data_IF_721638814840
#
_entry.id   IF_721638814840
#
_cell.length_a   1.000
_cell.length_b   1.000
_cell.length_c   1.000
_cell.angle_alpha   90.00
_cell.angle_beta   90.00
_cell.angle_gamma   90.00
#
_symmetry.space_group_name_H-M   'P 1'
#
loop_
_entity.id
_entity.type
_entity.pdbx_description
1 polymer ?
#
# COMPACT_ATOMS: atom_id res chain seq x y z
N UNK A 1 4.50 -29.40 7.10
CA UNK A 1 3.58 -27.83 7.40
C UNK A 1 4.17 -26.67 6.86
N UNK A 2 3.95 -25.34 5.81
CA UNK A 2 4.88 -24.81 5.47
C UNK A 2 4.87 -23.71 6.53
N UNK A 3 6.31 -23.89 6.92
CA UNK A 3 6.65 -22.64 7.97
C UNK A 3 6.33 -21.39 7.58
N UNK A 4 6.18 -20.87 5.57
CA UNK A 4 5.98 -19.97 5.31
C UNK A 4 4.29 -19.00 4.85
N UNK A 5 3.34 -20.03 5.24
CA UNK A 5 2.40 -19.58 4.94
C UNK A 5 1.56 -20.21 5.66
N UNK A 6 0.22 -19.35 5.90
CA UNK A 6 -0.69 -19.66 6.51
C UNK A 6 -1.68 -20.29 6.76
N UNK A 7 -2.01 -21.09 5.83
CA UNK A 7 -3.14 -22.00 5.56
C UNK A 7 -4.53 -22.32 6.09
N UNK A 8 -3.87 -22.48 7.41
CA UNK A 8 -4.90 -23.20 8.51
C UNK A 8 -5.91 -22.09 9.06
N UNK A 9 -6.06 -20.47 8.20
CA UNK A 9 -6.84 -19.91 8.91
C UNK A 9 -7.81 -19.54 7.87
N UNK A 10 -7.96 -20.74 6.38
CA UNK A 10 -9.09 -20.70 6.29
C UNK A 10 -10.58 -22.10 6.80
N UNK A 11 -9.26 -22.55 7.55
CA UNK A 11 -10.28 -23.96 8.52
C UNK A 11 -10.58 -23.10 9.48
N UNK A 12 -10.37 -21.66 9.63
CA UNK A 12 -10.19 -21.19 11.27
C UNK A 12 -12.09 -20.36 10.98
N UNK A 13 -11.71 -19.75 9.59
CA UNK A 13 -12.96 -18.90 9.34
C UNK A 13 -14.22 -19.65 8.58
N UNK A 14 -15.44 -19.45 9.72
CA UNK A 14 -16.25 -20.40 8.81
C UNK A 14 -17.11 -19.76 8.41
N UNK A 15 -18.18 -20.44 7.11
CA UNK A 15 -18.93 -19.76 6.23
C UNK A 15 -18.20 -19.00 4.60
N UNK A 16 -19.40 -18.57 4.17
CA UNK A 16 -18.48 -18.06 2.67
C UNK A 16 -17.95 -16.44 2.85
N UNK A 17 -18.75 -15.87 3.54
CA UNK A 17 -18.65 -14.57 4.13
C UNK A 17 -17.28 -14.50 4.42
N UNK A 18 -17.07 -15.48 5.78
CA UNK A 18 -15.99 -14.93 6.52
C UNK A 18 -14.13 -15.56 5.70
N UNK A 19 -14.54 -16.58 4.45
CA UNK A 19 -13.56 -16.90 3.92
C UNK A 19 -13.36 -16.08 3.18
N UNK A 20 -14.46 -15.50 2.52
CA UNK A 20 -14.37 -13.82 1.75
C UNK A 20 -13.77 -12.87 2.18
N UNK A 21 -13.80 -12.20 3.12
CA UNK A 21 -13.43 -11.37 3.88
C UNK A 21 -11.68 -11.78 4.16
N UNK A 22 -11.47 -12.59 4.67
CA UNK A 22 -10.15 -13.36 4.54
C UNK A 22 -9.09 -13.29 3.37
N UNK A 23 -9.87 -13.20 2.74
CA UNK A 23 -9.05 -13.40 1.04
C UNK A 23 -8.91 -11.85 0.74
N UNK A 24 -10.00 -11.22 1.15
CA UNK A 24 -9.82 -9.70 0.74
C UNK A 24 -8.92 -8.87 2.05
N UNK A 25 -9.08 -9.19 3.00
CA UNK A 25 -8.88 -8.20 4.00
C UNK A 25 -6.71 -8.94 3.71
N UNK A 26 -6.69 -9.54 3.72
CA UNK A 26 -5.37 -10.28 3.24
C UNK A 26 -4.28 -10.40 1.94
N UNK A 27 -5.45 -9.08 0.78
CA UNK A 27 -4.80 -9.13 -0.25
C UNK A 27 -4.62 -10.02 -1.11
N UNK A 28 -5.80 -10.98 -1.47
CA UNK A 28 -5.45 -12.35 -2.40
C UNK A 28 -4.83 -12.87 -1.51
N UNK A 29 -4.71 -13.12 -0.51
CA UNK A 29 -3.50 -14.11 0.26
C UNK A 29 -2.40 -13.74 0.85
N UNK A 30 -2.21 -12.66 0.00
CA UNK A 30 -0.55 -12.27 0.36
C UNK A 30 -0.40 -12.07 1.73
N UNK A 31 -1.00 -11.32 2.45
CA UNK A 31 -0.71 -11.42 4.41
C UNK A 31 -0.79 -12.72 5.18
N UNK A 32 -0.90 -13.80 4.13
CA UNK A 32 -0.76 -14.94 4.74
C UNK A 32 0.74 -15.96 4.52
N UNK A 33 1.57 -14.94 4.18
CA UNK A 33 3.16 -15.07 3.67
C UNK A 33 3.45 -14.53 5.19
N UNK A 34 4.72 -15.07 5.41
CA UNK A 34 5.97 -14.81 6.53
C UNK A 34 7.25 -15.45 6.32
N UNK A 35 7.98 -14.19 6.84
CA UNK A 35 7.86 -13.88 8.15
C UNK A 35 6.92 -11.99 7.64
N UNK A 36 6.86 -11.40 8.04
CA UNK A 36 6.33 -10.04 8.54
C UNK A 36 5.29 -9.61 6.62
N UNK A 37 3.83 -10.01 7.65
CA UNK A 37 2.86 -10.14 6.23
C UNK A 37 2.85 -8.79 5.48
N UNK A 38 3.08 -7.74 6.42
CA UNK A 38 3.06 -6.37 5.85
C UNK A 38 3.50 -5.81 4.98
N UNK A 39 4.84 -6.26 5.44
CA UNK A 39 5.60 -6.32 4.28
C UNK A 39 5.59 -6.74 2.47
N UNK A 40 5.07 -7.86 2.89
CA UNK A 40 4.61 -8.77 1.66
C UNK A 40 3.48 -8.29 1.15
N UNK A 41 2.51 -7.38 1.84
CA UNK A 41 1.34 -7.11 1.44
C UNK A 41 1.55 -5.69 0.95
N UNK A 42 2.44 -5.36 0.96
CA UNK A 42 3.16 -3.68 0.60
C UNK A 42 4.01 -3.79 -0.40
N UNK A 43 4.61 -4.79 -0.36
CA UNK A 43 5.27 -5.39 -1.92
C UNK A 43 4.75 -5.49 -3.08
N UNK A 44 3.71 -5.93 -2.50
CA UNK A 44 2.98 -7.00 -3.35
C UNK A 44 1.92 -5.45 -4.58
N UNK A 45 1.46 -5.18 -3.69
CA UNK A 45 0.96 -3.65 -3.99
C UNK A 45 1.67 -2.56 -4.71
N UNK A 46 2.86 -2.58 -4.52
CA UNK A 46 3.92 -1.69 -5.21
C UNK A 46 3.75 -2.10 -6.65
N UNK A 47 4.04 -3.24 -6.75
CA UNK A 47 4.68 -4.16 -8.00
C UNK A 47 2.92 -3.98 -9.00
N UNK A 48 1.73 -4.19 -8.03
CA UNK A 48 0.77 -4.30 -9.09
C UNK A 48 0.28 -2.67 -9.13
N UNK A 49 1.48 -1.74 -8.28
CA UNK A 49 0.62 -0.29 -9.29
C UNK A 49 2.21 0.14 -10.09
N UNK A 50 3.35 -0.48 -10.54
CA UNK A 50 4.45 -0.25 -11.28
C UNK A 50 3.59 -0.85 -12.46
N UNK A 51 3.25 -2.31 -11.82
CA UNK A 51 2.46 -3.34 -12.91
C UNK A 51 1.78 -2.19 -13.91
N UNK A 52 0.87 -2.35 -13.13
CA UNK A 52 -0.62 -1.38 -13.73
C UNK A 52 -0.29 -0.28 -14.93
N UNK A 53 0.69 1.12 -14.06
CA UNK A 53 1.26 1.46 -15.03
C UNK A 53 2.01 1.66 -16.23
N UNK A 54 2.53 0.82 -16.15
CA UNK A 54 3.49 0.09 -17.52
C UNK A 54 2.73 -0.53 -18.64
N UNK A 55 1.17 -0.90 -18.19
CA UNK A 55 0.70 -1.63 -18.84
C UNK A 55 -0.41 -0.66 -19.86
N UNK A 56 -0.34 0.85 -19.40
CA UNK A 56 -1.23 1.84 -19.51
C UNK A 56 -1.09 2.85 -20.31
N UNK A 57 -1.81 2.76 -21.87
CA UNK A 57 -1.97 4.14 -22.05
C UNK A 57 -3.03 5.04 -21.20
N UNK A 58 -2.45 6.66 -21.06
CA UNK A 58 -3.55 7.47 -20.05
C UNK A 58 -4.49 7.60 -19.48
N UNK A 59 -5.91 6.77 -20.24
CA UNK A 59 -7.30 6.70 -20.29
C UNK A 59 -7.65 5.56 -19.61
N UNK A 60 -7.13 4.03 -19.49
CA UNK A 60 -7.59 3.29 -18.36
C UNK A 60 -8.01 3.50 -17.34
N UNK A 61 -9.63 3.39 -16.71
CA UNK A 61 -9.82 3.27 -15.77
C UNK A 61 -9.74 2.93 -14.30
N UNK A 62 -9.33 1.32 -14.69
CA UNK A 62 -8.46 0.33 -14.40
C UNK A 62 -6.75 0.34 -14.04
N UNK A 63 -6.27 1.59 -14.32
CA UNK A 63 -4.99 1.82 -13.78
C UNK A 63 -5.49 3.27 -13.03
N UNK A 64 -6.57 3.72 -12.57
CA UNK A 64 -6.92 4.66 -11.61
C UNK A 64 -6.77 4.20 -10.24
N UNK A 65 -5.30 4.45 -9.81
CA UNK A 65 -4.88 4.09 -8.57
C UNK A 65 -5.57 4.76 -7.54
N UNK A 66 -5.75 6.24 -7.37
CA UNK A 66 -6.53 6.72 -6.21
C UNK A 66 -8.08 6.01 -6.33
N UNK A 67 -9.16 6.03 -6.83
CA UNK A 67 -10.12 4.30 -7.16
C UNK A 67 -9.88 3.60 -6.15
N UNK A 68 -8.77 2.44 -6.81
CA UNK A 68 -8.33 1.55 -6.00
C UNK A 68 -8.23 1.68 -4.37
N UNK A 69 -7.10 3.07 -4.36
CA UNK A 69 -7.32 2.97 -2.79
C UNK A 69 -8.31 2.99 -2.37
N UNK A 70 -9.63 4.18 -2.70
CA UNK A 70 -10.59 4.36 -1.73
C UNK A 70 -11.43 2.70 -1.99
N UNK A 71 -11.63 2.28 -2.81
CA UNK A 71 -12.24 0.87 -2.99
C UNK A 71 -11.71 -0.13 -1.97
N UNK A 72 -10.14 -0.65 -1.50
CA UNK A 72 -9.68 -1.02 -0.47
C UNK A 72 -9.99 -0.78 0.68
N UNK A 73 -9.86 0.91 0.58
CA UNK A 73 -10.34 1.16 2.12
C UNK A 73 -11.55 1.13 2.76
N UNK A 74 -12.46 0.80 2.18
CA UNK A 74 -14.06 0.80 2.30
C UNK A 74 -13.90 -0.71 2.34
N UNK A 75 -13.68 -1.72 1.59
CA UNK A 75 -13.61 -3.34 1.48
C UNK A 75 -12.38 -3.44 2.84
N UNK A 76 -11.60 -3.01 2.70
CA UNK A 76 -10.51 -3.44 3.95
C UNK A 76 -11.12 -2.72 5.38
N UNK A 77 -11.98 -1.82 5.47
CA UNK A 77 -12.93 -1.49 6.66
C UNK A 77 -13.69 -2.78 7.11
N UNK A 78 -14.36 -2.64 6.21
CA UNK A 78 -15.86 -3.82 6.76
C UNK A 78 -15.05 -5.17 6.40
N UNK A 79 -14.02 -5.67 5.76
CA UNK A 79 -13.47 -6.98 6.23
C UNK A 79 -12.88 -6.96 6.99
N UNK A 80 -11.89 -5.94 7.97
CA UNK A 80 -11.33 -6.00 9.32
C UNK A 80 -12.30 -6.33 10.19
N UNK A 81 -13.70 -5.41 10.07
CA UNK A 81 -14.66 -5.65 11.00
C UNK A 81 -15.40 -6.74 11.19
N UNK A 82 -15.50 -7.27 10.44
CA UNK A 82 -16.10 -8.74 9.93
C UNK A 82 -15.57 -9.84 10.59
N UNK A 83 -14.03 -9.74 10.41
CA UNK A 83 -13.27 -10.54 10.83
C UNK A 83 -13.05 -10.56 12.18
N UNK A 84 -12.98 -9.53 13.05
CA UNK A 84 -12.60 -9.08 14.35
C UNK A 84 -13.66 -9.50 15.16
N UNK A 85 -15.15 -9.06 14.73
CA UNK A 85 -16.64 -9.94 14.97
C UNK A 85 -16.83 -11.71 15.28
N UNK A 86 -15.77 -12.26 14.43
CA UNK A 86 -16.14 -13.71 14.36
C UNK A 86 -14.76 -14.29 15.29
N UNK A 87 -13.56 -13.68 14.99
CA UNK A 87 -12.45 -14.20 16.04
C UNK A 87 -12.65 -13.78 17.47
N UNK A 88 -13.15 -12.47 17.62
CA UNK A 88 -12.61 -11.78 19.00
C UNK A 88 -11.21 -10.98 18.92
N UNK A 89 -10.26 -11.39 18.35
CA UNK A 89 -8.97 -11.22 18.26
C UNK A 89 -8.84 -9.55 17.61
N UNK A 90 -8.17 -8.70 18.26
CA UNK A 90 -7.87 -7.78 18.29
C UNK A 90 -7.16 -7.10 17.29
N UNK A 91 -6.23 -8.11 16.70
CA UNK A 91 -5.76 -7.24 15.06
C UNK A 91 -4.90 -8.48 14.56
N UNK A 92 -5.33 -8.96 13.78
CA UNK A 92 -5.04 -10.21 12.80
C UNK A 92 -3.74 -9.61 11.80
N UNK A 93 -2.52 -9.91 12.51
CA UNK A 93 -0.95 -9.72 11.50
C UNK A 93 -1.20 -10.14 9.76
N UNK A 94 -2.24 -10.77 9.60
CA UNK A 94 -2.80 -11.07 8.19
C UNK A 94 -4.08 -10.05 7.39
N UNK A 95 -4.40 -9.82 8.16
CA UNK A 95 -5.11 -8.12 7.64
C UNK A 95 -3.86 -7.14 7.37
N UNK A 96 -3.90 -7.26 5.96
CA UNK A 96 -2.97 -5.91 5.32
C UNK A 96 -3.20 -5.74 3.94
N UNK A 97 -4.88 -4.92 4.27
CA UNK A 97 -5.60 -4.74 3.07
C UNK A 97 -5.45 -2.60 2.73
N UNK A 98 -5.00 -2.05 4.58
CA UNK A 98 -5.03 -0.85 5.41
C UNK A 98 -3.30 -0.50 4.67
N UNK A 99 -2.45 -1.88 4.74
CA UNK A 99 -1.30 -1.21 4.12
C UNK A 99 -1.38 -1.15 2.22
N UNK A 100 -2.13 -1.85 2.04
CA UNK A 100 -2.21 -1.88 0.38
C UNK A 100 -2.99 -0.95 0.09
N UNK A 101 -4.18 -0.67 0.13
CA UNK A 101 -4.74 0.69 0.44
C UNK A 101 -4.23 2.10 -0.03
N UNK A 102 -3.02 2.12 1.23
CA UNK A 102 -1.84 3.15 1.33
C UNK A 102 -1.13 3.14 0.25
N UNK A 103 -0.53 2.20 0.22
CA UNK A 103 0.47 2.09 -0.92
C UNK A 103 -0.16 2.36 -2.12
N UNK A 104 -1.61 1.88 -2.62
CA UNK A 104 -2.38 2.81 -3.55
C UNK A 104 -2.06 4.28 -3.86
N UNK A 105 -2.90 4.60 -2.18
CA UNK A 105 -3.04 5.89 -2.47
C UNK A 105 -1.65 6.43 -2.76
N UNK A 106 -0.60 6.19 -2.22
CA UNK A 106 1.01 6.97 -2.39
C UNK A 106 1.29 7.27 -3.71
N UNK A 107 1.12 6.12 -4.50
CA UNK A 107 1.37 5.55 -5.98
C UNK A 107 0.60 6.34 -6.48
N UNK A 108 -0.93 6.57 -6.19
CA UNK A 108 -1.91 7.02 -7.13
C UNK A 108 -1.24 8.72 -7.27
N UNK A 109 -1.56 9.08 -6.10
CA UNK A 109 -0.97 10.74 -5.65
C UNK A 109 0.35 11.36 -6.83
N UNK A 110 1.62 10.06 -6.45
CA UNK A 110 3.24 10.31 -7.06
C UNK A 110 3.13 10.59 -8.54
N UNK A 111 2.10 9.31 -9.40
CA UNK A 111 1.75 8.75 -10.43
C UNK A 111 1.09 10.80 -11.23
N UNK A 112 0.04 10.54 -10.44
CA UNK A 112 -0.46 11.71 -11.04
C UNK A 112 0.33 13.05 -10.99
N UNK A 113 1.26 13.60 -9.78
CA UNK A 113 2.24 14.24 -9.98
C UNK A 113 3.21 14.21 -11.05
N UNK A 114 3.98 12.82 -11.30
CA UNK A 114 4.24 13.40 -12.29
C UNK A 114 3.64 13.42 -13.86
N UNK A 115 2.28 12.61 -13.80
CA UNK A 115 1.83 12.99 -15.05
C UNK A 115 1.27 14.34 -15.53
N UNK A 116 1.45 14.84 -14.76
CA UNK A 116 1.35 16.83 -14.86
C UNK A 116 1.93 17.38 -15.57
N UNK A 117 3.20 17.53 -15.56
CA UNK A 117 3.91 18.24 -15.70
C UNK A 117 6.07 17.55 -15.47
N UNK A 118 5.72 16.21 -15.01
CA UNK A 118 6.64 15.87 -14.80
C UNK A 118 7.42 14.42 -15.72
N UNK A 119 6.88 14.54 -16.77
CA UNK A 119 6.78 13.21 -17.68
C UNK A 119 8.05 13.11 -18.09
N UNK A 120 8.85 13.66 -17.69
CA UNK A 120 10.19 13.11 -17.50
C UNK A 120 10.61 11.67 -16.25
N UNK A 121 9.97 11.63 -15.58
CA UNK A 121 10.30 10.61 -14.51
C UNK A 121 9.26 9.32 -14.70
N UNK A 122 8.72 9.37 -15.91
CA UNK A 122 8.11 7.96 -15.89
C UNK A 122 8.79 6.78 -16.26
N UNK A 123 9.93 7.12 -16.98
CA UNK A 123 11.03 6.10 -17.37
C UNK A 123 11.38 5.51 -15.52
N UNK A 124 11.70 6.41 -14.56
CA UNK A 124 11.86 6.06 -13.20
C UNK A 124 11.04 5.75 -12.69
N UNK A 125 9.38 5.26 -13.08
CA UNK A 125 8.57 5.20 -12.19
C UNK A 125 8.25 4.15 -11.30
N UNK A 126 8.96 2.61 -11.79
CA UNK A 126 9.95 1.40 -10.80
C UNK A 126 10.08 1.84 -9.86
N UNK A 127 11.62 2.68 -9.91
CA UNK A 127 12.31 3.56 -8.79
C UNK A 127 11.96 4.00 -7.80
N UNK A 128 10.96 4.66 -8.14
CA UNK A 128 10.43 6.41 -7.22
C UNK A 128 9.14 4.82 -6.72
N UNK A 129 8.56 3.78 -7.25
CA UNK A 129 7.61 2.79 -6.67
C UNK A 129 8.78 2.49 -5.49
N UNK A 130 9.64 1.96 -5.88
CA UNK A 130 10.45 1.16 -4.61
C UNK A 130 10.88 2.29 -3.53
N UNK A 131 11.50 3.50 -3.91
CA UNK A 131 11.24 4.62 -3.16
C UNK A 131 10.03 4.65 -2.20
N UNK A 132 8.91 5.01 -2.89
CA UNK A 132 7.70 5.08 -1.78
C UNK A 132 7.74 3.77 -1.21
N UNK A 133 8.06 2.60 -1.56
CA UNK A 133 7.82 1.38 -0.77
C UNK A 133 8.75 1.41 0.88
N UNK A 134 9.50 2.04 0.45
CA UNK A 134 10.30 1.85 1.54
C UNK A 134 10.12 3.44 2.68
N UNK A 135 9.69 4.03 2.17
CA UNK A 135 9.54 5.37 2.68
C UNK A 135 8.23 5.09 3.30
N UNK A 136 6.93 4.46 2.84
CA UNK A 136 6.03 4.09 3.42
C UNK A 136 6.00 3.05 4.75
N UNK A 137 6.73 1.95 4.42
CA UNK A 137 6.82 1.07 5.61
C UNK A 137 8.34 1.74 6.86
N UNK A 138 8.93 2.67 6.46
CA UNK A 138 9.48 3.54 7.11
C UNK A 138 8.52 4.11 8.23
N UNK A 139 7.51 4.77 8.13
CA UNK A 139 6.66 5.56 8.02
C UNK A 139 5.09 4.94 9.38
N UNK A 140 5.31 3.32 8.30
CA UNK A 140 3.98 2.78 9.15
C UNK A 140 5.24 2.17 10.25
N UNK A 141 6.21 1.83 10.30
CA UNK A 141 6.85 1.24 11.64
C UNK A 141 6.99 2.30 12.79
N UNK A 142 7.31 3.79 12.46
CA UNK A 142 7.63 4.78 13.25
C UNK A 142 6.58 5.12 14.20
N UNK A 143 5.75 5.09 13.34
CA UNK A 143 3.86 5.64 13.41
C UNK A 143 4.37 6.86 15.20
N UNK A 144 4.58 8.01 14.56
CA UNK A 144 4.62 9.27 15.04
C UNK A 144 3.29 10.35 14.93
N UNK A 145 3.06 10.92 15.48
CA UNK A 145 1.89 11.89 15.03
C UNK A 145 0.50 11.44 14.94
N UNK A 146 0.11 11.64 13.86
CA UNK A 146 -1.50 11.49 13.26
C UNK A 146 -2.01 9.73 13.50
N UNK A 147 -0.48 9.29 13.06
CA UNK A 147 -0.41 7.65 13.17
C UNK A 147 -0.59 7.06 14.64
N UNK A 148 0.60 7.97 15.39
CA UNK A 148 0.21 7.41 16.94
C UNK A 148 -1.32 7.38 17.66
N UNK A 149 -1.99 8.58 16.93
CA UNK A 149 -3.61 9.02 17.49
C UNK A 149 -4.47 8.46 16.31
N UNK A 150 -3.58 7.78 15.38
CA UNK A 150 -4.93 6.60 14.61
C UNK A 150 -5.41 5.41 15.43
N UNK A 151 -4.48 4.83 16.06
CA UNK A 151 -3.83 3.94 16.21
C UNK A 151 -4.30 3.83 17.96
N UNK A 152 -4.37 5.32 18.62
CA UNK A 152 -5.26 5.06 20.02
C UNK A 152 -6.53 4.96 19.99
N UNK A 153 -7.49 4.69 18.71
CA UNK A 153 -8.75 4.73 18.47
C UNK A 153 -9.11 3.34 18.41
N UNK A 154 -8.01 2.38 18.64
CA UNK A 154 -8.87 1.17 19.01
C UNK A 154 -9.98 0.21 18.30
N UNK A 155 -10.09 0.84 16.80
CA UNK A 155 -11.49 0.49 15.95
C UNK A 155 -10.58 -0.24 14.68
N UNK A 156 -11.80 -0.75 13.96
CA UNK A 156 -11.30 -1.41 13.05
C UNK A 156 -10.94 -0.09 11.67
N UNK A 157 -11.60 1.44 12.13
CA UNK A 157 -11.39 2.41 11.09
C UNK A 157 -10.31 2.96 11.61
N UNK A 158 -9.69 2.87 13.07
CA UNK A 158 -8.61 3.50 13.46
C UNK A 158 -7.34 2.84 12.58
N UNK A 159 -6.81 1.36 12.55
CA UNK A 159 -6.19 0.91 11.95
C UNK A 159 -5.89 0.91 10.04
N UNK A 160 -7.32 1.33 9.71
CA UNK A 160 -6.84 2.04 8.18
C UNK A 160 -6.38 3.32 8.19
N UNK A 161 -7.41 4.35 9.53
CA UNK A 161 -6.57 5.63 8.96
C UNK A 161 -5.20 5.88 9.64
N UNK A 162 -4.50 4.61 10.23
CA UNK A 162 -3.12 4.99 10.59
C UNK A 162 -2.11 4.73 9.28
N UNK A 163 -2.32 3.62 8.65
CA UNK A 163 -1.78 3.75 7.22
C UNK A 163 -1.99 4.70 6.40
N UNK A 164 -3.19 5.13 6.29
CA UNK A 164 -3.49 6.28 4.94
C UNK A 164 -2.74 7.71 6.00
N UNK A 165 -2.81 8.05 7.39
CA UNK A 165 -1.49 9.00 7.77
C UNK A 165 0.06 9.08 7.75
N UNK A 166 0.16 7.62 7.34
CA UNK A 166 1.57 7.25 7.40
C UNK A 166 1.90 7.66 5.45
N UNK A 167 0.69 7.05 4.83
CA UNK A 167 1.02 7.34 3.61
C UNK A 167 0.86 8.87 2.72
N UNK A 168 0.13 9.48 4.17
CA UNK A 168 0.59 11.43 3.92
C UNK A 168 1.73 11.93 3.92
N UNK A 169 2.67 10.87 5.34
CA UNK A 169 4.18 11.81 5.32
C UNK A 169 5.06 10.99 4.18
N UNK A 170 4.31 9.77 3.50
CA UNK A 170 5.32 9.42 2.45
C UNK A 170 5.44 10.42 1.19
N UNK A 171 4.06 10.47 0.73
CA UNK A 171 3.53 11.26 0.02
C UNK A 171 4.12 12.73 -0.54
N UNK A 172 4.31 13.18 1.03
CA UNK A 172 5.37 14.50 0.80
C UNK A 172 6.88 14.03 1.28
N UNK A 173 6.80 13.32 1.29
CA UNK A 173 8.80 12.75 1.68
C UNK A 173 9.07 12.71 -0.09
N UNK A 174 8.35 11.77 -0.85
CA UNK A 174 8.85 11.68 -1.98
C UNK A 174 8.73 12.68 -2.75
N UNK A 175 7.44 13.80 -2.93
CA UNK A 175 7.26 15.06 -3.53
C UNK A 175 8.60 15.53 -3.43
N UNK A 176 9.07 15.96 -1.95
CA UNK A 176 10.25 16.44 -1.62
C UNK A 176 11.31 16.23 -2.41
N UNK A 177 11.50 14.88 -1.93
CA UNK A 177 13.11 13.88 -2.86
C UNK A 177 12.72 14.55 -4.18
N UNK A 178 11.53 14.35 -5.13
CA UNK A 178 11.66 14.50 -6.82
C UNK A 178 12.02 16.15 -6.76
N UNK A 179 11.48 17.12 -5.88
CA UNK A 179 12.05 18.47 -6.32
C UNK A 179 13.48 18.93 -5.98
N UNK A 180 13.82 17.76 -4.99
CA UNK A 180 15.07 18.27 -4.29
C UNK A 180 15.93 17.77 -5.64
N UNK A 181 15.70 16.53 -6.11
CA UNK A 181 16.37 16.01 -7.15
C UNK A 181 15.88 17.12 -8.84
N UNK A 182 15.41 17.18 -8.94
CA UNK A 182 15.30 18.00 -10.06
C UNK A 182 16.05 19.86 -9.90
N UNK A 183 15.80 20.24 -8.33
CA UNK A 183 16.35 21.23 -8.51
C UNK A 183 17.73 21.45 -8.36
N UNK A 184 18.75 20.32 -7.75
CA UNK A 184 20.11 20.21 -7.99
C UNK A 184 20.60 19.05 -10.10
N UNK A 185 19.48 18.96 -10.12
CA UNK A 185 19.84 18.23 -11.75
C UNK A 185 20.21 16.92 -11.38
N UNK A 186 19.91 16.46 -10.71
CA UNK A 186 20.16 14.77 -10.41
C UNK A 186 19.06 14.00 -10.93
N UNK A 187 18.20 14.34 -10.78
CA UNK A 187 17.01 13.68 -12.05
C UNK A 187 17.10 13.20 -13.26
N UNK A 188 17.83 14.59 -14.23
CA UNK A 188 18.35 13.78 -15.65
C UNK A 188 19.60 13.15 -15.40
N UNK A 189 20.79 13.11 -14.68
CA UNK A 189 21.95 12.16 -14.58
C UNK A 189 21.33 11.17 -14.22
N UNK A 190 20.92 11.27 -13.16
CA UNK A 190 20.09 9.64 -12.48
C UNK A 190 19.48 8.91 -13.99
N UNK A 191 18.61 9.47 -14.42
CA UNK A 191 17.63 8.62 -16.09
C UNK A 191 19.34 8.44 -16.73
N UNK A 192 19.69 9.15 -17.13
CA UNK A 192 20.96 8.70 -17.97
C UNK A 192 21.43 7.58 -17.73
N UNK A 193 22.03 7.95 -16.22
CA UNK A 193 22.68 6.82 -16.29
C UNK A 193 22.17 5.11 -15.71
N UNK A 194 20.68 5.23 -15.35
CA UNK A 194 19.75 3.96 -15.37
C UNK A 194 19.23 3.29 -16.74
N UNK A 195 18.94 4.34 -17.53
CA UNK A 195 18.09 4.28 -18.72
C UNK A 195 19.28 4.05 -19.97
N UNK A 196 20.64 3.89 -20.10
CA UNK A 196 21.75 3.61 -20.40
C UNK A 196 22.00 2.44 -20.65
#
# INVERSE_FOLDING_TARGET
MLMFYRYNLFSHYKGFTGKASLFLASFFTVGLFRPAPGTWGSAAASLVCWYLFTQTSQTHWYTNLLFWAVVQFFVGWLCTWALKRQDGKEDPSYVVIDETAAVFFVNGIIYFYIGLDHSYYTELIGYITFVNFLFFRFDDIIKVGLTAWADCLNTPLGVMLDDIFAALTTIAKSIILLLVLSYFGWDESIRNFLVA
#
